data_IF_655921675772
#
_entry.id   IF_655921675772
#
_cell.length_a   1.000
_cell.length_b   1.000
_cell.length_c   1.000
_cell.angle_alpha   90.00
_cell.angle_beta   90.00
_cell.angle_gamma   90.00
#
_symmetry.space_group_name_H-M   'P 1'
#
loop_
_entity.id
_entity.type
_entity.pdbx_description
1 polymer ?
#
# COMPACT_ATOMS: atom_id res chain seq x y z
N UNK A 1 37.84 5.48 -14.39
CA UNK A 1 37.16 4.73 -13.14
C UNK A 1 35.96 4.61 -13.68
N UNK A 2 35.33 3.19 -13.78
CA UNK A 2 34.26 2.83 -14.51
C UNK A 2 32.90 3.02 -13.26
N UNK A 3 32.03 3.86 -14.16
CA UNK A 3 31.02 4.48 -13.05
C UNK A 3 30.32 2.94 -12.17
N UNK A 4 30.43 2.92 -11.18
CA UNK A 4 29.88 1.62 -10.30
C UNK A 4 28.35 1.38 -10.59
N UNK A 5 28.17 0.56 -11.11
CA UNK A 5 25.72 0.82 -11.79
C UNK A 5 25.80 0.68 -10.13
N UNK A 6 24.70 1.76 -9.73
CA UNK A 6 23.73 2.01 -8.64
C UNK A 6 23.33 0.86 -8.07
N UNK A 7 22.94 -0.10 -6.91
CA UNK A 7 22.33 -1.16 -6.66
C UNK A 7 21.15 -0.60 -6.42
N UNK A 8 19.78 -1.78 -7.13
CA UNK A 8 18.51 -1.29 -7.22
C UNK A 8 17.82 -0.77 -5.92
N UNK A 9 18.35 -1.13 -4.91
CA UNK A 9 18.41 -0.77 -3.38
C UNK A 9 18.74 0.73 -3.37
N UNK A 10 19.95 1.33 -3.69
CA UNK A 10 20.21 2.71 -4.38
C UNK A 10 19.53 3.63 -5.12
N UNK A 11 18.98 2.92 -6.01
CA UNK A 11 17.80 3.69 -7.31
C UNK A 11 16.76 3.86 -6.27
N UNK A 12 16.04 2.95 -5.39
CA UNK A 12 15.25 3.47 -5.20
C UNK A 12 15.16 4.55 -4.10
N UNK A 13 15.89 4.75 -3.18
CA UNK A 13 16.37 5.76 -2.54
C UNK A 13 16.53 7.16 -3.57
N UNK A 14 17.25 6.98 -4.23
CA UNK A 14 17.08 7.96 -5.33
C UNK A 14 15.99 8.77 -5.85
N UNK A 15 15.18 7.74 -6.21
CA UNK A 15 13.85 8.25 -7.00
C UNK A 15 12.69 8.80 -5.39
N UNK A 16 13.03 8.38 -4.37
CA UNK A 16 12.04 8.98 -3.26
C UNK A 16 12.73 9.89 -2.89
N UNK A 17 13.95 10.54 -2.74
CA UNK A 17 15.01 11.42 -2.18
C UNK A 17 14.45 12.71 -3.94
N UNK A 18 14.21 12.12 -5.02
CA UNK A 18 13.87 13.13 -5.76
C UNK A 18 12.28 13.52 -5.92
N UNK A 19 11.16 12.54 -5.13
CA UNK A 19 10.05 13.07 -5.00
C UNK A 19 9.69 13.62 -3.57
N UNK A 20 11.14 14.35 -3.11
CA UNK A 20 11.00 14.32 -1.36
C UNK A 20 9.73 15.91 -1.41
N UNK A 21 10.70 16.81 -2.40
CA UNK A 21 9.67 18.21 -2.58
C UNK A 21 7.97 17.90 -2.91
N UNK A 22 7.62 16.75 -3.76
CA UNK A 22 6.08 16.35 -3.73
C UNK A 22 5.21 16.03 -2.81
N UNK A 23 6.28 15.00 -2.28
CA UNK A 23 5.94 14.65 -0.98
C UNK A 23 5.60 15.48 0.06
N UNK A 24 5.98 16.33 0.62
CA UNK A 24 6.26 17.26 1.29
C UNK A 24 5.29 18.46 0.97
N UNK A 25 5.11 18.37 -0.17
CA UNK A 25 3.49 19.66 -0.84
C UNK A 25 2.27 18.73 -0.53
N UNK A 26 2.33 17.36 -0.54
CA UNK A 26 0.70 16.59 -0.19
C UNK A 26 0.25 16.79 1.29
N UNK A 27 -0.63 17.22 1.26
CA UNK A 27 -1.78 16.64 3.06
C UNK A 27 -0.96 15.74 3.43
N UNK A 28 -0.95 16.28 4.52
CA UNK A 28 -0.73 15.17 5.45
C UNK A 28 -1.39 13.89 5.64
N UNK A 29 -2.27 13.37 5.38
CA UNK A 29 -2.88 11.86 5.15
C UNK A 29 -2.25 11.54 3.74
N UNK A 30 -1.78 12.15 2.53
CA UNK A 30 -1.50 11.77 1.42
C UNK A 30 0.07 11.35 1.88
N UNK A 31 0.80 11.93 2.65
CA UNK A 31 1.99 12.10 2.70
C UNK A 31 2.49 10.46 3.33
N UNK A 32 1.37 10.24 4.42
CA UNK A 32 1.48 9.15 4.77
C UNK A 32 1.42 7.77 3.74
N UNK A 33 0.24 8.01 2.93
CA UNK A 33 -0.11 7.22 1.66
C UNK A 33 1.04 6.98 0.72
N UNK A 34 1.88 7.96 0.24
CA UNK A 34 3.07 7.86 0.15
C UNK A 34 4.23 7.10 0.82
N UNK A 35 4.25 7.27 1.67
CA UNK A 35 5.26 6.30 2.41
C UNK A 35 5.08 4.81 2.57
N UNK A 36 3.75 4.83 2.74
CA UNK A 36 3.28 3.39 2.00
C UNK A 36 3.35 2.52 0.61
N UNK A 37 3.36 3.42 -0.47
CA UNK A 37 3.87 3.13 -1.38
C UNK A 37 5.33 2.73 -1.79
N UNK A 38 5.87 3.77 -1.13
CA UNK A 38 7.38 3.41 -1.30
C UNK A 38 7.54 1.86 -0.64
N UNK A 39 6.79 1.97 0.56
CA UNK A 39 7.07 0.62 1.49
C UNK A 39 6.76 -0.76 0.42
N UNK A 40 5.83 -0.34 -0.39
CA UNK A 40 5.42 -1.69 -1.07
C UNK A 40 6.08 -1.72 -2.40
N UNK A 41 7.40 -0.96 -2.62
CA UNK A 41 8.54 -0.75 -3.64
C UNK A 41 9.08 -1.35 -2.84
N UNK A 42 9.78 -1.28 -2.06
CA UNK A 42 11.03 -1.84 -0.92
C UNK A 42 10.62 -3.18 -1.05
N UNK A 43 9.49 -3.56 -0.88
CA UNK A 43 9.37 -5.07 -0.78
C UNK A 43 9.06 -6.19 -2.29
N UNK A 44 9.56 -5.58 -3.11
CA UNK A 44 10.34 -6.26 -4.45
C UNK A 44 10.96 -6.07 -4.99
N UNK A 45 11.80 -5.22 -4.04
CA UNK A 45 13.17 -4.73 -4.97
C UNK A 45 13.74 -6.07 -5.43
N UNK A 46 13.74 -7.23 -5.26
CA UNK A 46 13.91 -8.58 -6.11
C UNK A 46 13.65 -8.58 -7.48
N UNK A 47 12.24 -7.99 -7.63
CA UNK A 47 11.24 -8.38 -8.83
C UNK A 47 11.83 -6.92 -9.98
N UNK A 48 12.26 -5.62 -9.12
CA UNK A 48 12.84 -4.43 -9.46
C UNK A 48 14.37 -4.60 -9.98
N UNK A 49 15.22 -6.02 -9.54
CA UNK A 49 16.37 -5.88 -9.52
C UNK A 49 16.35 -6.76 -11.25
N UNK A 50 15.42 -7.91 -11.01
CA UNK A 50 15.74 -8.34 -12.61
C UNK A 50 15.33 -7.78 -13.87
N UNK A 51 14.30 -6.78 -13.41
CA UNK A 51 13.98 -6.42 -14.46
C UNK A 51 14.83 -5.26 -15.57
N UNK A 52 16.32 -4.89 -15.25
CA UNK A 52 17.26 -4.47 -15.37
C UNK A 52 16.87 -3.35 -16.01
N UNK A 53 15.75 -2.60 -15.56
CA UNK A 53 15.44 -1.21 -15.98
C UNK A 53 15.98 -0.34 -16.66
N UNK A 54 16.40 0.74 -17.16
CA UNK A 54 16.92 1.66 -17.50
C UNK A 54 16.34 2.95 -16.71
N UNK A 55 15.12 2.75 -16.82
CA UNK A 55 13.96 3.70 -16.33
C UNK A 55 13.41 3.02 -14.74
N UNK A 56 13.89 2.84 -13.27
CA UNK A 56 13.77 2.67 -12.16
C UNK A 56 12.59 2.91 -11.64
N UNK A 57 12.31 4.93 -12.07
CA UNK A 57 10.66 4.43 -11.59
C UNK A 57 9.39 3.95 -12.30
N UNK A 58 9.50 3.05 -13.13
CA UNK A 58 8.11 3.06 -14.11
C UNK A 58 8.22 0.81 -13.48
N UNK A 59 9.48 0.63 -12.86
CA UNK A 59 9.18 -0.87 -11.95
C UNK A 59 8.98 -0.77 -10.78
N UNK A 60 9.16 0.75 -9.80
CA UNK A 60 8.61 1.21 -8.68
C UNK A 60 7.07 0.78 -9.17
N UNK A 61 6.78 1.84 -9.64
CA UNK A 61 5.49 2.23 -9.87
C UNK A 61 4.47 0.95 -10.48
N UNK A 62 5.05 0.48 -10.81
CA UNK A 62 4.56 -1.17 -11.26
C UNK A 62 4.04 -2.15 -9.70
N UNK A 63 5.71 -2.19 -9.17
CA UNK A 63 5.64 -2.39 -7.40
C UNK A 63 4.71 -1.90 -6.36
N UNK A 64 4.56 -0.77 -6.59
CA UNK A 64 3.52 0.39 -5.94
C UNK A 64 2.35 -0.44 -5.96
N UNK A 65 1.43 -0.31 -7.35
CA UNK A 65 0.35 -0.45 -8.38
C UNK A 65 -0.14 -2.44 -7.36
N UNK A 66 0.92 -3.69 -7.41
CA UNK A 66 1.03 -4.67 -7.34
C UNK A 66 0.20 -4.43 -5.99
N UNK A 67 1.14 -3.97 -4.92
CA UNK A 67 0.88 -3.55 -3.55
C UNK A 67 -0.17 -3.23 -3.32
N UNK A 68 -0.89 -2.28 -4.47
CA UNK A 68 -2.17 -1.68 -3.61
C UNK A 68 -3.29 -2.64 -4.28
N UNK A 69 -2.82 -3.41 -5.15
CA UNK A 69 -4.19 -4.55 -5.42
C UNK A 69 -4.14 -5.34 -4.55
N UNK A 70 -3.22 -5.78 -4.14
CA UNK A 70 -3.32 -6.65 -2.77
C UNK A 70 -4.17 -6.19 -1.47
N UNK A 71 -3.96 -5.03 -1.51
CA UNK A 71 -4.63 -4.38 -0.22
C UNK A 71 -6.34 -4.51 -0.85
N UNK A 72 -6.21 -4.01 -1.50
CA UNK A 72 -7.53 -4.22 -2.30
C UNK A 72 -8.64 -5.19 -2.20
N UNK A 73 -7.72 -6.38 -2.71
CA UNK A 73 -8.11 -7.79 -2.35
C UNK A 73 -8.29 -8.10 -1.31
N UNK A 74 -7.57 -7.93 -0.41
CA UNK A 74 -7.28 -7.98 0.80
C UNK A 74 -8.74 -7.59 1.68
N UNK A 75 -9.18 -6.12 1.49
CA UNK A 75 -10.41 -5.13 1.71
C UNK A 75 -11.59 -6.39 1.27
N UNK A 76 -11.66 -5.96 -0.10
CA UNK A 76 -13.16 -7.14 -0.38
C UNK A 76 -13.38 -8.48 0.28
N UNK A 77 -11.72 -9.23 0.60
CA UNK A 77 -12.17 -10.52 0.59
C UNK A 77 -12.66 -10.31 2.74
N UNK A 78 -12.57 -9.29 3.07
CA UNK A 78 -12.90 -8.96 4.17
C UNK A 78 -14.62 -8.18 4.62
N UNK A 79 -14.76 -7.57 3.38
CA UNK A 79 -15.92 -7.21 3.21
C UNK A 79 -17.09 -8.64 3.06
N UNK A 80 -16.60 -9.35 2.22
CA UNK A 80 -17.41 -10.61 1.66
C UNK A 80 -17.49 -11.76 2.87
N UNK A 81 -16.38 -11.50 3.88
CA UNK A 81 -16.33 -12.42 5.30
C UNK A 81 -17.46 -11.62 6.23
N UNK A 82 -17.65 -10.31 6.54
CA UNK A 82 -18.29 -9.66 7.04
C UNK A 82 -19.99 -9.73 6.53
N UNK A 83 -20.30 -9.68 5.85
CA UNK A 83 -21.26 -9.83 4.83
C UNK A 83 -22.20 -11.46 4.93
N UNK A 84 -21.09 -12.54 4.60
CA UNK A 84 -21.47 -13.85 4.89
C UNK A 84 -21.83 -13.90 6.66
N UNK A 85 -20.96 -13.16 7.15
CA UNK A 85 -21.56 -13.56 9.01
C UNK A 85 -22.25 -12.38 9.70
N UNK A 86 -23.17 -11.71 8.39
CA UNK A 86 -24.15 -10.78 9.26
C UNK A 86 -25.49 -11.95 8.82
N UNK A 87 -26.26 -11.52 10.42
CA UNK A 87 -27.47 -12.27 10.05
C UNK A 87 -28.26 -11.54 8.58
N UNK A 88 -29.26 -12.38 8.26
CA UNK A 88 -30.09 -11.43 7.02
C UNK A 88 -31.02 -10.45 7.91
N UNK A 89 -31.02 -9.44 7.18
CA UNK A 89 -31.56 -8.43 7.43
C UNK A 89 -32.98 -8.45 7.93
N UNK A 90 -33.80 -9.10 7.82
CA UNK A 90 -35.40 -9.79 8.33
C UNK A 90 -35.15 -10.14 9.75
N UNK A 91 -33.95 -10.66 10.24
CA UNK A 91 -34.13 -10.78 11.89
C UNK A 91 -34.15 -9.28 12.68
N UNK A 92 -35.19 -9.29 13.37
CA UNK A 92 -35.44 -8.24 14.14
C UNK A 92 -33.90 -8.16 15.31
N UNK A 93 -33.21 -7.36 15.09
CA UNK A 93 -32.18 -7.10 15.44
C UNK A 93 -32.32 -7.46 17.08
N UNK A 94 -32.01 -8.27 17.87
CA UNK A 94 -31.97 -8.07 18.87
C UNK A 94 -32.13 -6.96 19.93
N UNK A 95 -32.58 -6.45 20.33
CA UNK A 95 -32.67 -5.26 21.22
C UNK A 95 -31.89 -5.71 22.85
N UNK A 96 -30.51 -5.24 22.22
CA UNK A 96 -30.19 -4.82 23.86
C UNK A 96 -30.85 -4.89 25.09
N UNK A 97 -30.84 -5.87 25.85
CA UNK A 97 -31.45 -5.11 27.21
C UNK A 97 -30.46 -3.33 27.75
N UNK A 98 -31.53 -2.20 27.96
CA UNK A 98 -30.95 -1.42 28.40
C UNK A 98 -30.04 -2.00 29.53
N UNK A 99 -28.91 -1.51 29.62
CA UNK A 99 -28.12 -1.49 30.74
C UNK A 99 -28.88 -1.11 31.85
N UNK A 100 -29.47 -2.31 32.84
CA UNK A 100 -29.69 -1.85 34.32
C UNK A 100 -28.48 -1.80 35.09
N UNK A 101 -28.50 -0.33 35.10
CA UNK A 101 -27.39 0.16 35.69
C UNK A 101 -28.05 -0.07 37.38
N UNK A 102 -27.45 -0.38 38.28
CA UNK A 102 -27.76 -0.06 39.60
C UNK A 102 -26.87 0.89 40.05
#
# INVERSE_FOLDING_TARGET
MGRTLASVTQQVQLEEERLQRYRRALPRDDQTLFDQLFAFARKRIAATAMAADPLPMQTLLLSMLIGLFHLLAQMHARLERLEKAAPPANEPRPVLPARLDP
#
